data_IF_691030436133
#
_entry.id   IF_691030436133
#
_cell.length_a   1.000
_cell.length_b   1.000
_cell.length_c   1.000
_cell.angle_alpha   90.00
_cell.angle_beta   90.00
_cell.angle_gamma   90.00
#
_symmetry.space_group_name_H-M   'P 1'
#
loop_
_entity.id
_entity.type
_entity.pdbx_description
1 polymer ?
#
# COMPACT_ATOMS: atom_id res chain seq x y z
N UNK A 1 -16.81 -13.50 4.38
CA UNK A 1 -16.00 -12.73 5.43
C UNK A 1 -14.76 -13.42 5.27
N UNK A 2 -13.86 -12.72 4.16
CA UNK A 2 -12.32 -13.41 3.91
C UNK A 2 -11.39 -13.72 5.12
N UNK A 3 -11.31 -14.59 5.89
CA UNK A 3 -10.16 -15.10 6.70
C UNK A 3 -8.86 -14.42 6.53
N UNK A 4 -8.69 -13.53 7.42
CA UNK A 4 -7.18 -12.54 7.84
C UNK A 4 -6.10 -13.57 7.45
N UNK A 5 -5.25 -13.58 6.88
CA UNK A 5 -4.07 -13.69 7.10
C UNK A 5 -2.71 -12.49 8.15
N UNK A 6 -2.86 -13.04 9.51
CA UNK A 6 -2.05 -11.66 10.44
C UNK A 6 -0.64 -12.44 10.18
N UNK A 7 0.39 -11.09 10.27
CA UNK A 7 1.72 -11.24 10.14
C UNK A 7 2.47 -9.99 11.05
N UNK A 8 3.09 -11.02 12.13
CA UNK A 8 3.50 -10.45 13.02
C UNK A 8 5.23 -10.41 12.69
N UNK A 9 5.81 -9.01 13.24
CA UNK A 9 7.04 -9.13 12.71
C UNK A 9 7.57 -8.33 13.91
N UNK A 10 8.89 -8.27 14.08
CA UNK A 10 10.02 -6.96 15.20
C UNK A 10 11.07 -6.49 14.04
N UNK A 11 11.42 -4.98 13.75
CA UNK A 11 11.82 -4.57 13.36
C UNK A 11 12.72 -3.51 13.93
N UNK A 12 14.01 -2.76 14.03
CA UNK A 12 14.29 -1.93 15.07
C UNK A 12 13.65 -0.94 13.99
N UNK A 13 13.47 0.45 14.76
CA UNK A 13 12.90 1.63 14.04
C UNK A 13 13.16 2.25 12.73
N UNK A 14 14.93 2.09 12.68
CA UNK A 14 15.48 2.49 11.26
C UNK A 14 15.31 1.56 10.25
N UNK A 15 15.30 0.13 10.34
CA UNK A 15 14.66 -0.93 9.17
C UNK A 15 13.20 -0.49 9.00
N UNK A 16 12.08 -0.24 9.85
CA UNK A 16 10.52 -0.14 9.93
C UNK A 16 10.34 1.39 8.87
N UNK A 17 11.28 2.34 9.49
CA UNK A 17 11.29 3.49 8.67
C UNK A 17 11.87 3.75 7.17
N UNK A 18 13.24 2.64 7.62
CA UNK A 18 13.49 2.28 5.67
C UNK A 18 12.47 1.49 4.43
N UNK A 19 11.72 0.57 5.41
CA UNK A 19 11.02 -0.47 4.33
C UNK A 19 10.08 0.60 4.35
N UNK A 20 9.49 1.37 5.21
CA UNK A 20 8.29 2.23 4.84
C UNK A 20 8.27 3.36 3.97
N UNK A 21 9.71 4.04 3.80
CA UNK A 21 9.97 4.84 2.84
C UNK A 21 10.09 3.78 1.35
N UNK A 22 10.66 2.73 1.32
CA UNK A 22 10.55 2.02 0.27
C UNK A 22 9.28 1.25 -0.68
N UNK A 23 8.47 1.45 0.65
CA UNK A 23 7.05 0.91 -0.02
C UNK A 23 6.51 2.05 -0.48
N UNK A 24 6.38 3.13 0.16
CA UNK A 24 5.67 4.09 -0.13
C UNK A 24 6.57 4.71 -1.56
N UNK A 25 7.54 4.58 -2.19
CA UNK A 25 7.90 5.06 -3.78
C UNK A 25 7.46 3.61 -4.15
N UNK A 26 7.38 2.56 -3.99
CA UNK A 26 7.03 1.09 -5.01
C UNK A 26 5.35 1.83 -5.35
N UNK A 27 4.76 2.32 -4.11
CA UNK A 27 3.50 2.29 -4.37
C UNK A 27 2.81 3.63 -5.28
N UNK A 28 3.99 4.74 -5.21
CA UNK A 28 3.93 5.66 -6.02
C UNK A 28 4.00 5.55 -7.69
N UNK A 29 5.18 4.53 -7.81
CA UNK A 29 5.25 3.98 -9.25
C UNK A 29 4.10 3.15 -9.64
N UNK A 30 4.00 2.08 -8.50
CA UNK A 30 2.64 1.34 -9.62
C UNK A 30 1.31 1.87 -9.60
N UNK A 31 1.30 2.73 -8.64
CA UNK A 31 0.32 3.50 -8.74
C UNK A 31 -0.05 4.76 -10.10
N UNK A 32 1.05 4.95 -9.99
CA UNK A 32 1.08 5.86 -11.89
C UNK A 32 0.82 5.13 -12.94
N UNK A 33 1.61 4.16 -13.26
CA UNK A 33 1.46 2.94 -13.85
C UNK A 33 0.28 2.13 -14.34
N UNK A 34 -0.73 2.28 -12.98
CA UNK A 34 -2.08 1.59 -13.28
C UNK A 34 -2.97 2.88 -13.58
N UNK A 35 -2.69 4.16 -13.08
CA UNK A 35 -3.32 4.79 -13.10
C UNK A 35 -3.52 5.42 -14.58
N UNK A 36 -2.71 5.41 -15.49
CA UNK A 36 -2.97 5.64 -16.99
C UNK A 36 -3.53 4.30 -17.84
N UNK A 37 -2.73 2.81 -16.82
CA UNK A 37 -3.36 1.42 -17.88
C UNK A 37 -4.74 1.77 -18.81
N UNK A 38 -5.55 1.19 -19.60
CA UNK A 38 -6.63 1.56 -20.25
C UNK A 38 -7.67 1.27 -19.65
N UNK A 39 -7.53 0.23 -18.42
CA UNK A 39 -8.74 -0.90 -17.82
C UNK A 39 -9.19 -0.02 -16.79
N UNK A 40 -8.15 1.33 -15.83
CA UNK A 40 -8.42 1.94 -15.70
C UNK A 40 -8.65 3.21 -15.94
N UNK A 41 -8.82 3.93 -17.11
CA UNK A 41 -8.63 4.80 -17.87
C UNK A 41 -9.86 5.84 -17.87
N UNK A 42 -11.17 4.67 -18.03
CA UNK A 42 -12.84 5.35 -18.29
C UNK A 42 -13.14 5.41 -16.66
N UNK A 43 -12.75 5.00 -15.88
CA UNK A 43 -13.05 5.26 -14.19
C UNK A 43 -12.82 6.56 -14.17
N UNK A 44 -14.33 6.77 -13.34
CA UNK A 44 -14.03 8.32 -13.27
C UNK A 44 -12.87 8.70 -11.87
N UNK A 45 -12.27 9.59 -12.19
CA UNK A 45 -10.40 9.59 -11.17
C UNK A 45 -11.15 9.55 -9.65
N UNK A 46 -12.00 10.14 -8.89
CA UNK A 46 -12.35 9.78 -7.54
C UNK A 46 -12.73 8.33 -7.28
N UNK A 47 -13.11 7.80 -8.69
CA UNK A 47 -13.20 6.21 -8.03
C UNK A 47 -11.73 5.19 -8.28
N UNK A 48 -10.97 5.77 -9.49
CA UNK A 48 -9.89 5.12 -10.33
C UNK A 48 -9.16 4.72 -8.83
N UNK A 49 -8.61 5.01 -8.27
CA UNK A 49 -8.19 4.71 -7.25
C UNK A 49 -8.23 3.27 -6.22
N UNK A 50 -9.85 3.24 -6.16
CA UNK A 50 -10.40 2.33 -4.97
C UNK A 50 -10.52 1.05 -6.54
N UNK A 51 -10.48 1.38 -7.43
CA UNK A 51 -11.02 0.21 -8.75
C UNK A 51 -9.62 -0.11 -8.80
N UNK A 52 -8.13 0.51 -9.08
CA UNK A 52 -6.82 -0.12 -8.93
C UNK A 52 -7.13 -0.98 -7.64
N UNK A 53 -7.44 -0.68 -6.42
CA UNK A 53 -6.54 -1.83 -5.54
C UNK A 53 -7.46 -2.67 -5.13
N UNK A 54 -9.42 -2.23 -6.26
CA UNK A 54 -9.58 -3.90 -6.18
C UNK A 54 -9.43 -4.93 -7.60
N UNK A 55 -8.48 -4.38 -7.94
CA UNK A 55 -8.03 -5.04 -9.18
C UNK A 55 -6.66 -5.89 -8.94
N UNK A 56 -5.73 -5.25 -8.20
CA UNK A 56 -4.25 -4.90 -7.83
C UNK A 56 -3.90 -5.49 -6.66
N UNK A 57 -4.26 -6.96 -6.35
CA UNK A 57 -3.96 -7.07 -4.71
C UNK A 57 -2.76 -7.08 -3.82
N UNK A 58 -1.94 -6.71 -4.58
CA UNK A 58 -0.20 -6.42 -4.41
C UNK A 58 -0.19 -5.04 -3.79
N UNK A 59 -1.40 -3.71 -4.07
CA UNK A 59 -1.09 -2.50 -3.70
C UNK A 59 -2.09 -2.25 -2.92
N UNK A 60 -3.18 -3.23 -2.49
CA UNK A 60 -4.09 -3.30 -1.78
C UNK A 60 -3.42 -3.75 -0.33
N UNK A 61 -2.48 -4.99 -0.66
CA UNK A 61 -1.62 -5.16 0.71
C UNK A 61 -0.52 -4.58 0.84
N UNK A 62 -0.06 -3.89 0.11
CA UNK A 62 1.48 -2.30 0.31
C UNK A 62 0.53 -1.51 0.77
N UNK A 63 -0.83 -0.82 0.85
CA UNK A 63 -1.29 0.11 1.23
C UNK A 63 -1.91 -0.35 3.13
N UNK A 64 -2.19 -1.31 3.09
CA UNK A 64 -2.33 -1.47 4.51
C UNK A 64 -1.13 -1.90 5.51
N UNK A 65 -0.40 -2.64 4.81
CA UNK A 65 1.44 -2.73 5.67
C UNK A 65 1.59 -1.23 5.27
N UNK A 66 1.80 -0.62 4.93
CA UNK A 66 2.72 1.30 5.00
C UNK A 66 1.93 1.96 5.88
N UNK A 67 0.23 1.56 6.42
CA UNK A 67 -0.37 2.21 7.40
C UNK A 67 -0.24 1.47 8.66
N UNK A 68 -0.08 0.36 8.51
CA UNK A 68 0.68 -0.40 9.83
C UNK A 68 1.65 0.01 10.37
N UNK A 69 2.57 0.03 9.66
CA UNK A 69 4.40 0.73 9.67
C UNK A 69 4.28 1.88 10.29
N UNK A 70 3.55 2.60 9.90
CA UNK A 70 3.13 3.96 10.21
C UNK A 70 2.84 4.20 11.55
N UNK A 71 1.60 3.52 11.75
CA UNK A 71 1.20 3.28 12.88
C UNK A 71 2.13 2.70 14.17
N UNK A 72 2.35 1.74 14.14
CA UNK A 72 4.01 1.25 14.88
C UNK A 72 4.86 2.40 15.16
N UNK A 73 5.12 2.82 14.02
CA UNK A 73 6.40 3.79 14.42
C UNK A 73 6.41 4.75 14.78
N UNK A 74 4.79 5.23 15.15
CA UNK A 74 4.09 6.52 15.57
C UNK A 74 3.92 5.94 17.29
N UNK A 75 4.23 4.32 17.65
CA UNK A 75 3.89 4.09 18.68
C UNK A 75 5.03 4.39 19.38
N UNK A 76 6.02 3.86 18.76
CA UNK A 76 7.53 3.85 19.47
C UNK A 76 8.47 4.72 20.04
N UNK A 77 7.66 6.28 19.36
CA UNK A 77 8.48 7.17 19.22
C UNK A 77 7.40 7.79 20.92
#
# INVERSE_FOLDING_TARGET
MTKAVIVTTQLPPAEAEALLANLREQYRLSLNEHWYADQFRLVAAGLRHGAILAHIPVMAAQKRLMAALSHSLKAVK
#
